data_IF_893042841653
#
_entry.id   IF_893042841653
#
_cell.length_a   1.000
_cell.length_b   1.000
_cell.length_c   1.000
_cell.angle_alpha   90.00
_cell.angle_beta   90.00
_cell.angle_gamma   90.00
#
_symmetry.space_group_name_H-M   'P 1'
#
loop_
_entity.id
_entity.type
_entity.pdbx_description
1 polymer ?
#
# COMPACT_ATOMS: atom_id res chain seq x y z
N UNK A 1 3.64 -17.63 -7.81
CA UNK A 1 2.39 -17.68 -8.37
C UNK A 1 1.54 -16.31 -8.44
N UNK A 2 1.41 -15.51 -9.22
CA UNK A 2 1.12 -14.15 -9.36
C UNK A 2 -0.08 -14.10 -10.17
N UNK A 3 -0.67 -13.42 -9.59
CA UNK A 3 -2.39 -12.69 -9.94
C UNK A 3 -2.34 -11.44 -10.30
N UNK A 4 -2.93 -10.89 -11.29
CA UNK A 4 -2.73 -9.59 -11.97
C UNK A 4 -4.30 -9.21 -12.46
N UNK A 5 -4.56 -8.00 -11.73
CA UNK A 5 -5.85 -7.32 -11.97
C UNK A 5 -5.43 -5.80 -12.59
N UNK A 6 -6.70 -5.09 -13.20
CA UNK A 6 -6.64 -3.80 -13.28
C UNK A 6 -8.08 -3.25 -13.06
N UNK A 7 -8.39 -2.25 -11.86
CA UNK A 7 -9.22 -1.26 -11.98
C UNK A 7 -9.59 0.02 -12.16
N UNK A 8 -10.36 0.46 -12.31
CA UNK A 8 -10.89 1.74 -12.74
C UNK A 8 -11.06 2.52 -11.66
N UNK A 9 -11.00 3.69 -11.18
CA UNK A 9 -11.35 4.62 -10.24
C UNK A 9 -11.64 5.86 -10.68
N UNK A 10 -12.79 6.25 -10.99
CA UNK A 10 -13.73 7.21 -11.22
C UNK A 10 -12.51 8.36 -10.81
N UNK A 11 -12.85 8.30 -9.14
CA UNK A 11 -12.71 9.70 -8.49
C UNK A 11 -11.94 9.12 -7.61
N UNK A 12 -11.95 10.48 -6.58
CA UNK A 12 -11.05 10.45 -4.69
C UNK A 12 -11.78 9.12 -3.97
N UNK A 13 -12.91 9.43 -3.93
CA UNK A 13 -13.98 8.54 -3.19
C UNK A 13 -13.65 7.24 -3.71
N UNK A 14 -13.59 6.72 -4.97
CA UNK A 14 -13.39 5.35 -5.43
C UNK A 14 -11.96 4.78 -4.31
N UNK A 15 -10.74 6.07 -4.79
CA UNK A 15 -9.41 5.08 -4.11
C UNK A 15 -9.53 5.65 -2.74
N UNK A 16 -10.61 6.20 -1.93
CA UNK A 16 -10.33 6.24 -0.79
C UNK A 16 -11.20 4.70 -0.41
N UNK A 17 -12.56 4.26 -0.97
CA UNK A 17 -12.90 2.83 -1.21
C UNK A 17 -11.99 2.14 -1.53
N UNK A 18 -11.50 2.22 -2.19
CA UNK A 18 -10.21 0.87 -2.23
C UNK A 18 -9.29 0.56 -1.15
N UNK A 19 -8.62 1.63 -0.22
CA UNK A 19 -8.11 1.91 0.91
C UNK A 19 -9.24 1.20 1.85
N UNK A 20 -9.85 1.60 2.04
CA UNK A 20 -11.13 1.04 3.00
C UNK A 20 -11.12 -0.58 3.05
N UNK A 21 -11.60 -1.40 1.60
CA UNK A 21 -10.97 -2.78 1.49
C UNK A 21 -10.25 -3.09 2.03
N UNK A 22 -9.38 -2.66 1.04
CA UNK A 22 -7.86 -3.27 1.72
C UNK A 22 -7.21 -3.22 3.34
N UNK A 23 -8.10 -2.54 3.27
CA UNK A 23 -7.66 -2.43 4.94
C UNK A 23 -8.71 -3.52 5.89
N UNK A 24 -9.68 -3.73 5.45
CA UNK A 24 -10.48 -5.17 6.19
C UNK A 24 -9.70 -6.71 5.30
N UNK A 25 -8.63 -6.62 4.37
CA UNK A 25 -7.65 -7.48 4.08
C UNK A 25 -6.52 -8.14 4.71
N UNK A 26 -5.80 -6.77 5.46
CA UNK A 26 -4.64 -7.13 5.88
C UNK A 26 -4.41 -7.96 6.65
N UNK A 27 -3.54 -8.77 6.65
CA UNK A 27 -2.85 -9.33 8.15
C UNK A 27 -1.36 -9.35 8.19
N UNK A 28 -1.39 -9.89 9.93
CA UNK A 28 0.20 -9.31 9.97
C UNK A 28 1.09 -10.29 9.39
N UNK A 29 2.58 -9.58 8.49
CA UNK A 29 3.37 -10.05 7.50
C UNK A 29 3.33 -9.66 6.44
N UNK A 30 2.13 -8.88 6.23
CA UNK A 30 2.10 -8.12 4.71
C UNK A 30 2.87 -7.20 4.60
N UNK A 31 2.99 -6.77 3.19
CA UNK A 31 3.71 -5.72 2.57
C UNK A 31 2.96 -5.67 1.04
N UNK A 32 2.18 -4.23 1.61
CA UNK A 32 1.63 -3.35 0.29
C UNK A 32 2.79 -2.24 -0.47
N UNK A 33 2.91 -2.98 -1.42
CA UNK A 33 3.99 -1.61 -2.59
C UNK A 33 2.67 -0.79 -2.97
N UNK A 34 2.71 0.58 -3.56
CA UNK A 34 2.30 1.35 -4.07
C UNK A 34 3.14 2.01 -5.14
N UNK A 35 3.29 1.66 -5.96
CA UNK A 35 3.62 2.51 -7.89
C UNK A 35 3.20 3.91 -7.99
N UNK A 36 3.48 4.40 -8.78
CA UNK A 36 3.27 5.51 -9.16
C UNK A 36 4.52 6.95 -9.17
N UNK A 37 3.47 7.65 -10.40
CA UNK A 37 4.63 9.09 -10.59
C UNK A 37 4.10 10.16 -9.58
N UNK A 38 4.89 10.84 -8.97
CA UNK A 38 4.65 11.78 -8.22
C UNK A 38 3.22 12.50 -8.01
N UNK A 39 2.63 12.26 -6.96
CA UNK A 39 1.39 13.05 -6.57
C UNK A 39 0.04 12.85 -7.53
N UNK A 40 0.11 10.92 -7.15
CA UNK A 40 -0.64 10.60 -8.03
C UNK A 40 -1.44 9.89 -7.24
N UNK A 41 -1.63 10.10 -5.79
CA UNK A 41 -2.49 9.68 -4.90
C UNK A 41 -1.90 8.28 -4.36
N UNK A 42 -1.05 7.99 -4.00
CA UNK A 42 -0.12 6.91 -3.45
C UNK A 42 -0.60 7.09 -1.62
N UNK A 43 -0.38 8.54 -1.33
CA UNK A 43 -0.30 8.88 0.05
C UNK A 43 -1.79 8.88 0.77
N UNK A 44 -2.94 9.56 -0.89
CA UNK A 44 -3.89 9.33 -0.27
C UNK A 44 -4.70 7.51 -0.18
N UNK A 45 -4.30 6.83 -0.55
CA UNK A 45 -4.27 5.77 -0.60
C UNK A 45 -4.11 5.10 0.58
N UNK A 46 -2.79 5.49 0.52
CA UNK A 46 -2.52 4.84 2.11
C UNK A 46 -3.14 5.28 3.54
N UNK A 47 -3.37 6.65 3.35
CA UNK A 47 -3.83 7.44 4.16
C UNK A 47 -5.41 6.70 4.41
N UNK A 48 -6.50 6.50 3.56
CA UNK A 48 -7.39 5.55 3.51
C UNK A 48 -7.50 4.39 4.41
N UNK A 49 -6.10 3.76 3.97
CA UNK A 49 -6.23 2.05 4.22
C UNK A 49 -6.02 2.60 6.16
N UNK A 50 -4.72 3.21 6.60
CA UNK A 50 -4.40 3.45 7.77
C UNK A 50 -5.95 3.75 8.78
N UNK A 51 -6.62 4.60 7.70
CA UNK A 51 -7.55 5.69 8.74
C UNK A 51 -8.79 4.53 8.96
N UNK A 52 -8.88 3.73 8.03
CA UNK A 52 -9.93 2.72 8.03
C UNK A 52 -9.46 1.58 8.82
N UNK A 53 -8.51 1.15 8.86
CA UNK A 53 -7.74 0.02 10.32
C UNK A 53 -8.17 0.33 11.35
N UNK A 54 -7.62 1.81 11.38
CA UNK A 54 -7.82 2.35 12.96
C UNK A 54 -9.14 2.95 13.57
N UNK A 55 -10.13 2.91 12.32
CA UNK A 55 -11.70 3.02 12.98
C UNK A 55 -11.99 4.58 13.34
N UNK A 56 -10.84 5.43 12.78
CA UNK A 56 -10.61 6.87 13.39
C UNK A 56 -10.22 7.32 12.37
N UNK A 57 -10.53 9.17 12.59
CA UNK A 57 -9.81 10.26 11.12
C UNK A 57 -8.60 10.51 11.78
N UNK A 58 -7.48 9.75 12.21
CA UNK A 58 -6.53 10.14 12.78
C UNK A 58 -5.81 10.79 11.67
N UNK A 59 -4.84 11.50 11.96
CA UNK A 59 -3.68 12.15 11.21
C UNK A 59 -2.24 11.36 10.46
N UNK A 60 -2.44 11.37 8.86
CA UNK A 60 -1.53 10.22 8.46
C UNK A 60 -0.77 11.76 7.63
N UNK A 61 0.40 11.87 8.23
CA UNK A 61 1.17 12.99 7.20
C UNK A 61 1.76 12.02 6.02
N UNK A 62 2.42 12.61 4.92
CA UNK A 62 3.02 11.93 4.16
C UNK A 62 4.70 11.96 4.82
N UNK A 63 4.99 10.36 4.83
CA UNK A 63 6.46 9.90 5.42
C UNK A 63 7.57 10.27 4.64
N UNK A 64 7.42 11.36 3.56
CA UNK A 64 8.61 11.84 2.56
C UNK A 64 10.31 11.80 3.57
N UNK A 65 9.88 12.52 4.76
CA UNK A 65 11.14 12.97 5.38
C UNK A 65 11.49 12.30 6.50
N UNK A 66 10.67 11.65 7.36
CA UNK A 66 10.77 10.83 7.76
C UNK A 66 11.16 9.28 7.65
N UNK A 67 10.84 8.93 6.71
CA UNK A 67 10.90 7.48 5.66
C UNK A 67 9.79 6.96 6.37
N UNK A 68 9.85 6.83 7.44
CA UNK A 68 9.00 6.06 8.23
C UNK A 68 8.12 6.48 9.11
N UNK A 69 7.01 6.08 9.15
CA UNK A 69 5.64 6.56 10.03
C UNK A 69 4.84 5.33 10.86
N UNK A 70 4.95 5.14 12.05
CA UNK A 70 4.51 4.27 13.23
C UNK A 70 2.90 4.24 13.74
N UNK A 71 1.81 3.31 12.83
CA UNK A 71 0.89 3.68 13.52
C UNK A 71 0.10 2.34 14.82
N UNK A 72 0.67 2.25 15.62
CA UNK A 72 -0.07 0.88 16.35
C UNK A 72 -1.38 0.85 16.69
N UNK A 73 -2.09 -0.05 15.91
CA UNK A 73 -3.18 0.19 16.23
C UNK A 73 -3.70 -1.30 17.18
N UNK A 74 -4.67 -2.03 17.28
CA UNK A 74 -4.89 -2.48 18.45
C UNK A 74 -4.12 -4.22 18.31
N UNK A 75 -4.63 -4.45 16.80
CA UNK A 75 -4.05 -5.70 16.67
C UNK A 75 -2.54 -5.94 15.44
N UNK A 76 -2.21 -4.29 15.12
CA UNK A 76 -1.81 -4.80 14.01
C UNK A 76 -0.45 -3.41 14.19
N UNK A 77 0.77 -3.56 13.75
CA UNK A 77 1.32 -1.96 13.79
C UNK A 77 1.45 -2.20 12.10
N UNK A 78 1.08 -0.42 11.17
CA UNK A 78 1.47 -0.56 10.49
C UNK A 78 2.50 0.62 10.25
N UNK A 79 3.30 0.22 9.46
CA UNK A 79 4.77 0.92 8.86
C UNK A 79 4.11 1.47 7.75
N UNK A 80 4.20 2.72 7.68
CA UNK A 80 4.22 3.72 6.52
C UNK A 80 5.30 3.95 5.62
N UNK A 81 6.25 3.54 4.87
CA UNK A 81 7.35 3.47 4.52
C UNK A 81 7.45 4.58 3.03
N UNK A 82 8.33 5.50 3.20
CA UNK A 82 8.29 6.41 1.99
C UNK A 82 9.82 6.32 1.53
N UNK A 83 10.18 5.72 0.17
CA UNK A 83 11.09 5.80 0.00
C UNK A 83 11.59 6.65 -1.76
N UNK A 84 11.10 7.77 -1.44
CA UNK A 84 11.53 8.38 -2.53
C UNK A 84 13.09 8.75 -2.70
N UNK A 85 13.06 9.12 -1.21
CA UNK A 85 14.72 10.09 -0.79
C UNK A 85 16.18 8.79 -0.65
N UNK A 86 15.48 7.72 -0.17
CA UNK A 86 16.48 6.51 -0.48
C UNK A 86 17.38 6.51 -2.08
N UNK A 87 18.91 6.48 -1.43
CA UNK A 87 19.68 6.30 -2.48
C UNK A 87 20.17 4.50 -2.69
N UNK A 88 20.14 4.67 -1.49
CA UNK A 88 20.70 3.01 -1.08
C UNK A 88 19.79 1.69 -0.21
N UNK A 89 19.28 1.16 -1.04
CA UNK A 89 18.69 -0.10 -0.08
C UNK A 89 19.56 -0.36 0.99
N UNK A 90 20.54 -0.22 1.47
CA UNK A 90 21.06 -0.84 2.86
C UNK A 90 20.86 0.64 3.72
N UNK A 91 20.06 1.45 3.46
CA UNK A 91 19.43 2.20 4.45
C UNK A 91 18.74 1.68 4.94
N UNK A 92 17.74 0.75 4.08
CA UNK A 92 16.57 0.29 4.98
C UNK A 92 16.75 -0.73 6.13
N UNK A 93 18.04 -1.70 5.93
CA UNK A 93 18.81 -2.17 6.87
C UNK A 93 19.01 -1.67 8.47
N UNK A 94 19.93 -0.42 7.67
CA UNK A 94 20.39 0.37 8.87
C UNK A 94 18.78 0.79 9.75
N UNK A 95 17.96 0.90 9.36
CA UNK A 95 16.75 1.83 9.78
C UNK A 95 15.93 0.28 10.69
N UNK A 96 16.59 -0.85 10.19
CA UNK A 96 16.22 -2.18 11.08
C UNK A 96 14.55 -2.59 9.98
N UNK A 97 14.35 -2.26 8.99
CA UNK A 97 13.49 -2.90 7.99
C UNK A 97 13.98 -3.70 7.14
N UNK A 98 14.21 -5.13 7.53
CA UNK A 98 14.51 -6.13 6.62
C UNK A 98 13.42 -7.20 6.30
N UNK A 99 12.26 -7.13 7.69
CA UNK A 99 11.05 -8.02 6.94
C UNK A 99 10.31 -7.77 7.95
N UNK A 100 8.61 -7.32 7.66
CA UNK A 100 7.58 -7.31 8.82
C UNK A 100 7.75 -8.29 9.89
N UNK A 101 7.71 -8.12 11.13
CA UNK A 101 7.22 -8.88 12.04
C UNK A 101 5.66 -9.54 12.09
N UNK A 102 5.65 -10.33 13.08
CA UNK A 102 4.82 -11.25 12.42
C UNK A 102 3.13 -10.38 12.74
N UNK A 103 2.93 -9.06 13.27
CA UNK A 103 2.28 -8.68 13.75
C UNK A 103 1.98 -7.07 13.17
N UNK A 104 2.99 -6.76 12.02
CA UNK A 104 3.39 -5.68 11.30
C UNK A 104 2.62 -5.55 9.90
N UNK A 105 2.45 -4.40 9.78
CA UNK A 105 2.19 -4.41 7.92
C UNK A 105 3.07 -3.22 7.59
N UNK A 106 3.47 -3.27 6.43
CA UNK A 106 4.28 -2.58 5.76
C UNK A 106 3.50 -2.04 4.44
N UNK A 107 3.21 -0.54 4.71
CA UNK A 107 2.92 -0.10 3.22
C UNK A 107 4.31 0.93 3.05
N UNK A 108 4.29 0.45 1.60
CA UNK A 108 5.49 1.22 0.89
C UNK A 108 5.12 2.09 -0.40
N UNK A 109 5.95 3.28 -0.09
CA UNK A 109 5.12 4.25 -1.17
C UNK A 109 7.40 3.92 -2.32
N UNK A 110 6.85 4.32 -3.12
CA UNK A 110 8.53 4.41 -3.91
C UNK A 110 9.00 2.42 -3.55
N UNK A 111 8.60 1.65 -4.14
CA UNK A 111 9.20 0.26 -3.42
C UNK A 111 10.20 -0.21 -4.33
N UNK A 112 10.12 0.87 -5.68
CA UNK A 112 11.65 0.83 -6.78
C UNK A 112 12.99 0.54 -6.05
N UNK A 113 12.64 1.45 -5.18
CA UNK A 113 14.35 1.93 -4.43
C UNK A 113 14.35 0.70 -3.84
N UNK A 114 13.36 -0.11 -3.36
CA UNK A 114 14.58 -0.91 -2.42
C UNK A 114 13.92 -3.15 -3.17
N UNK A 115 13.80 -2.43 -4.12
CA UNK A 115 12.89 -3.66 -4.77
C UNK A 115 13.53 -5.18 -4.48
N UNK A 116 15.24 -5.21 -4.53
CA UNK A 116 15.88 -6.05 -4.15
C UNK A 116 15.69 -6.95 -2.93
N UNK A 117 14.82 -5.68 -1.92
CA UNK A 117 14.94 -6.45 -0.12
C UNK A 117 13.43 -6.47 -0.31
N UNK A 118 12.63 -6.12 -1.20
CA UNK A 118 11.61 -6.55 -0.82
C UNK A 118 11.27 -8.52 -0.77
N UNK A 119 9.59 -8.18 0.00
CA UNK A 119 9.70 -9.89 -0.42
C UNK A 119 8.78 -10.14 -1.77
N UNK A 120 8.84 -11.44 -2.14
CA UNK A 120 8.60 -11.77 -3.56
C UNK A 120 6.82 -12.10 -3.24
N UNK A 121 6.29 -12.09 -1.86
CA UNK A 121 5.01 -12.83 -1.93
C UNK A 121 4.73 -11.30 -1.03
N UNK A 122 4.14 -10.13 -1.98
CA UNK A 122 3.48 -8.93 -1.95
C UNK A 122 2.28 -8.41 -2.43
N UNK A 123 1.33 -7.77 -2.19
CA UNK A 123 0.31 -6.89 -3.09
C UNK A 123 1.51 -5.33 -3.35
N UNK A 124 0.79 -5.49 -5.22
CA UNK A 124 1.67 -4.33 -5.53
C UNK A 124 0.22 -3.70 -6.29
N UNK A 125 0.89 -2.37 -5.94
CA UNK A 125 -0.74 -1.53 -6.47
C UNK A 125 0.04 -0.30 -7.30
N UNK A 126 -0.21 -0.38 -8.34
CA UNK A 126 0.39 0.33 -9.52
C UNK A 126 -0.40 1.50 -9.84
N UNK A 127 -0.96 2.74 -9.48
CA UNK A 127 -1.63 3.76 -9.95
C UNK A 127 -0.90 4.78 -11.03
N UNK A 128 -1.90 4.97 -11.87
CA UNK A 128 -1.73 5.62 -13.06
C UNK A 128 -2.76 6.72 -13.26
N UNK A 129 -2.39 7.59 -14.26
CA UNK A 129 -4.00 8.62 -14.44
C UNK A 129 -5.09 7.85 -15.28
N UNK A 130 -6.33 8.30 -15.04
CA UNK A 130 -7.57 7.69 -15.51
C UNK A 130 -7.91 9.33 -16.86
N UNK A 131 -8.87 9.02 -17.18
CA UNK A 131 -9.22 10.00 -18.24
C UNK A 131 -10.05 11.37 -17.74
N UNK A 132 -10.33 11.43 -16.30
CA UNK A 132 -10.52 12.49 -16.01
C UNK A 132 -9.52 12.72 -14.70
N UNK A 133 -9.19 14.47 -14.63
CA UNK A 133 -8.21 14.45 -13.30
C UNK A 133 -8.28 13.65 -12.18
N UNK A 134 -9.04 13.51 -11.43
CA UNK A 134 -9.13 12.66 -10.04
C UNK A 134 -9.62 11.14 -10.51
N UNK A 135 -9.51 11.25 -12.02
CA UNK A 135 -9.77 9.30 -11.89
C UNK A 135 -8.42 8.49 -11.66
N UNK A 136 -8.41 7.44 -11.59
CA UNK A 136 -6.96 7.01 -11.91
C UNK A 136 -7.34 5.38 -12.42
N UNK A 137 -6.10 4.36 -12.59
CA UNK A 137 -5.92 3.34 -13.49
C UNK A 137 -5.25 2.72 -12.53
N UNK A 138 -5.72 1.52 -11.53
CA UNK A 138 -4.79 0.97 -10.93
C UNK A 138 -4.49 -0.62 -11.05
N UNK A 139 -3.36 -1.13 -11.45
CA UNK A 139 -3.15 -2.42 -11.52
C UNK A 139 -2.61 -3.17 -10.69
N UNK A 140 -3.14 -4.33 -10.34
CA UNK A 140 -2.97 -5.07 -9.18
C UNK A 140 -1.61 -6.45 -9.62
N UNK A 141 -0.81 -6.17 -8.53
CA UNK A 141 -0.05 -7.98 -8.84
C UNK A 141 0.01 -8.68 -7.71
N UNK A 142 -0.86 -9.58 -7.05
CA UNK A 142 -0.89 -10.02 -6.02
C UNK A 142 0.25 -11.40 -6.20
N UNK A 143 1.21 -11.78 -4.42
CA UNK A 143 1.73 -12.49 -4.75
C UNK A 143 0.72 -13.56 -3.98
N UNK A 144 1.13 -15.16 -3.86
CA UNK A 144 0.41 -16.30 -3.81
C UNK A 144 -0.24 -16.30 -2.09
N UNK A 145 -0.23 -15.27 -0.89
CA UNK A 145 -0.63 -14.78 -0.18
C UNK A 145 -1.60 -14.10 0.00
N UNK A 146 -2.13 -13.17 -1.24
CA UNK A 146 -3.00 -12.70 -1.74
C UNK A 146 -3.58 -12.70 -2.22
N UNK A 147 -4.15 -14.33 -2.98
CA UNK A 147 -4.71 -14.45 -4.22
C UNK A 147 -6.05 -14.98 -3.37
N UNK A 148 -6.71 -15.59 -2.12
CA UNK A 148 -7.46 -15.86 -1.78
C UNK A 148 -8.23 -14.84 -1.10
N UNK A 149 -7.94 -13.62 -0.81
CA UNK A 149 -7.89 -12.49 -0.34
C UNK A 149 -8.81 -11.51 -1.33
N UNK A 150 -8.70 -11.23 -2.47
CA UNK A 150 -8.58 -10.47 -3.34
C UNK A 150 -9.68 -10.81 -3.77
N UNK A 151 -10.60 -9.90 -4.83
CA UNK A 151 -12.03 -9.88 -4.91
C UNK A 151 -12.13 -10.34 -6.19
N UNK A 152 -12.53 -11.46 -6.69
CA UNK A 152 -12.63 -12.29 -7.71
C UNK A 152 -13.11 -11.32 -9.12
N UNK A 153 -12.81 -11.17 -10.15
CA UNK A 153 -13.88 -10.32 -11.10
C UNK A 153 -15.17 -10.42 -10.92
N UNK A 154 -15.69 -9.72 -11.17
CA UNK A 154 -17.36 -9.77 -11.02
C UNK A 154 -18.04 -10.03 -9.37
N UNK A 155 -17.31 -10.12 -8.46
CA UNK A 155 -17.50 -9.68 -7.56
C UNK A 155 -17.91 -7.69 -7.00
N UNK A 156 -19.09 -8.07 -7.25
CA UNK A 156 -18.94 -6.26 -6.91
C UNK A 156 -20.04 -5.92 -5.48
N UNK A 157 -19.82 -7.13 -5.02
CA UNK A 157 -20.14 -6.76 -3.28
C UNK A 157 -19.37 -5.61 -2.38
N UNK A 158 -20.11 -4.44 -2.65
CA UNK A 158 -19.34 -3.12 -1.51
C UNK A 158 -19.51 -3.74 -0.09
#
# INVERSE_FOLDING_TARGET
MTTRAELELPDLGATRALGRRLAGLLRGGDVVALKGPLGIGKTELARALIRARAGAAIEVPSPSFTLVQDYPLESLLIRHIDLYRVEDPAELVELGLEVPGPDEVWLIEWPERAEPLLPDDRLELGLAPGPEPDARIVRLVAGPGWIDRLPTPGDERT
#
